data_IF_863904425384
#
_entry.id   IF_863904425384
#
_cell.length_a   1.000
_cell.length_b   1.000
_cell.length_c   1.000
_cell.angle_alpha   90.00
_cell.angle_beta   90.00
_cell.angle_gamma   90.00
#
_symmetry.space_group_name_H-M   'P 1'
#
loop_
_entity.id
_entity.type
_entity.pdbx_description
1 polymer ?
#
# COMPACT_ATOMS: atom_id res chain seq x y z
N UNK A 1 3.40 0.04 30.30
CA UNK A 1 3.78 0.55 29.65
C UNK A 1 3.86 -0.48 28.67
N UNK A 2 2.57 -0.41 27.50
CA UNK A 2 2.98 -1.53 26.10
C UNK A 2 3.91 -0.41 25.07
N UNK A 3 4.84 -1.22 24.72
CA UNK A 3 5.75 -0.89 23.82
C UNK A 3 5.19 -1.25 22.20
N UNK A 4 5.00 -0.19 21.61
CA UNK A 4 4.39 0.14 20.57
C UNK A 4 4.98 -0.04 19.58
N UNK A 5 5.32 -1.74 18.66
CA UNK A 5 6.61 -2.07 18.44
C UNK A 5 6.45 -1.06 16.53
N UNK A 6 7.46 -0.95 16.33
CA UNK A 6 7.23 -0.68 14.90
C UNK A 6 7.96 -1.59 13.71
N UNK A 7 7.77 -2.10 12.70
CA UNK A 7 8.49 -2.94 11.89
C UNK A 7 7.82 -2.05 10.40
N UNK A 8 8.52 -2.94 9.41
CA UNK A 8 9.18 -3.00 8.05
C UNK A 8 7.70 -4.07 7.84
N UNK A 9 6.54 -3.40 7.08
CA UNK A 9 5.20 -3.94 6.26
C UNK A 9 5.34 -3.66 4.89
N UNK A 10 4.65 -5.05 4.12
CA UNK A 10 4.59 -5.06 2.30
C UNK A 10 3.35 -4.95 2.69
N UNK A 11 2.90 -4.73 1.32
CA UNK A 11 1.37 -4.44 0.65
C UNK A 11 1.48 -5.05 -0.55
N UNK A 12 1.04 -5.64 -1.10
CA UNK A 12 0.97 -6.03 -2.42
C UNK A 12 -0.13 -5.48 -2.98
N UNK A 13 -0.41 -4.75 -4.51
CA UNK A 13 -1.39 -4.59 -5.05
C UNK A 13 -1.32 -5.22 -6.40
N UNK A 14 -2.53 -5.25 -6.96
CA UNK A 14 -2.61 -5.95 -8.63
C UNK A 14 -3.78 -4.59 -8.94
N UNK A 15 -3.17 -3.96 -9.86
CA UNK A 15 -4.16 -3.20 -10.25
C UNK A 15 -4.29 -2.89 -11.82
N UNK A 16 -5.05 -2.26 -12.37
CA UNK A 16 -4.77 -2.12 -14.00
C UNK A 16 -4.14 -1.05 -14.19
N UNK A 17 -3.57 -0.80 -14.96
CA UNK A 17 -1.95 0.05 -15.12
C UNK A 17 -2.56 1.33 -15.21
N UNK A 18 -3.53 1.69 -15.77
CA UNK A 18 -4.10 2.92 -15.76
C UNK A 18 -4.20 3.65 -14.47
N UNK A 19 -4.62 3.21 -13.60
CA UNK A 19 -4.65 3.67 -11.81
C UNK A 19 -3.56 3.17 -11.42
N UNK A 20 -2.46 2.39 -11.31
CA UNK A 20 -1.42 2.10 -10.91
C UNK A 20 -0.60 3.23 -10.23
N UNK A 21 0.18 4.33 -11.00
CA UNK A 21 0.17 5.31 -10.71
C UNK A 21 -0.86 6.25 -9.71
N UNK A 22 -1.63 6.57 -9.97
CA UNK A 22 -2.31 7.33 -8.48
C UNK A 22 -2.97 6.93 -7.60
N UNK A 23 -2.91 5.66 -7.68
CA UNK A 23 -3.17 4.42 -6.38
C UNK A 23 -2.23 4.63 -5.31
N UNK A 24 -0.68 4.32 -6.07
CA UNK A 24 0.54 4.27 -5.36
C UNK A 24 0.61 5.62 -5.07
N UNK A 25 0.51 6.48 -5.49
CA UNK A 25 1.12 7.98 -4.78
C UNK A 25 -0.43 7.98 -3.73
N UNK A 26 -1.28 7.87 -3.77
CA UNK A 26 -2.68 7.63 -2.70
C UNK A 26 -2.32 6.80 -1.50
N UNK A 27 -1.37 5.87 -1.48
CA UNK A 27 -1.57 5.22 -0.68
C UNK A 27 0.11 5.80 0.08
N UNK A 28 0.82 6.15 -0.58
CA UNK A 28 2.42 7.08 -0.29
C UNK A 28 1.41 7.90 0.66
N UNK A 29 0.65 8.85 0.40
CA UNK A 29 0.33 10.16 0.67
C UNK A 29 -0.44 9.99 2.17
N UNK A 30 -0.97 8.97 2.30
CA UNK A 30 -1.49 8.41 3.73
C UNK A 30 -0.91 7.81 4.68
N UNK A 31 0.40 7.25 3.98
CA UNK A 31 1.38 6.74 4.52
C UNK A 31 2.16 8.00 5.53
N UNK A 32 2.54 8.81 4.66
CA UNK A 32 3.13 10.11 5.10
C UNK A 32 2.72 10.79 5.99
N UNK A 33 1.42 11.14 5.95
CA UNK A 33 0.46 12.06 6.13
C UNK A 33 -0.05 11.38 7.74
N UNK A 34 -0.17 10.19 7.78
CA UNK A 34 -1.02 9.90 8.70
C UNK A 34 0.31 8.68 9.52
N UNK A 35 1.16 8.24 9.36
CA UNK A 35 2.21 7.05 9.99
C UNK A 35 3.64 7.69 9.99
N UNK A 36 3.47 8.73 9.73
CA UNK A 36 5.07 9.78 9.43
C UNK A 36 5.86 8.84 8.84
N UNK A 37 5.63 8.20 8.05
CA UNK A 37 6.24 7.46 7.64
C UNK A 37 6.48 7.07 6.03
N UNK A 38 7.71 7.08 6.01
CA UNK A 38 8.41 7.05 4.04
C UNK A 38 7.82 5.33 3.19
N UNK A 39 7.08 5.67 2.30
CA UNK A 39 6.52 4.48 1.44
C UNK A 39 7.52 4.55 0.18
N UNK A 40 7.98 3.31 -0.02
CA UNK A 40 9.09 2.83 -1.13
C UNK A 40 7.80 1.95 -1.61
N UNK A 41 7.88 1.74 -2.94
CA UNK A 41 8.10 1.09 -3.73
C UNK A 41 8.47 0.47 -5.20
N UNK A 42 7.88 -1.17 -5.37
CA UNK A 42 8.39 -1.62 -6.31
C UNK A 42 7.71 -2.16 -7.25
N UNK A 43 8.00 -2.03 -8.88
CA UNK A 43 6.99 -2.28 -9.60
C UNK A 43 7.61 -3.66 -10.19
N UNK A 44 6.74 -4.93 -10.13
CA UNK A 44 7.41 -6.41 -10.40
C UNK A 44 6.29 -6.55 -11.87
N UNK A 45 5.25 -5.84 -12.28
CA UNK A 45 4.78 -6.28 -13.66
C UNK A 45 6.04 -5.74 -14.95
N UNK A 46 5.73 -6.61 -16.20
CA UNK A 46 6.20 -5.73 -17.07
C UNK A 46 5.67 -5.01 -17.66
N UNK A 47 5.87 -3.76 -18.73
CA UNK A 47 5.58 -3.27 -19.44
C UNK A 47 4.23 -3.24 -20.29
N UNK A 48 4.28 -4.78 -20.77
CA UNK A 48 3.16 -5.42 -21.62
C UNK A 48 1.81 -5.29 -20.71
N UNK A 49 2.08 -5.53 -19.75
CA UNK A 49 0.91 -5.80 -18.70
C UNK A 49 -0.15 -5.43 -18.24
N UNK A 50 -1.57 -5.55 -18.69
CA UNK A 50 -2.70 -4.86 -18.58
C UNK A 50 -3.16 -4.37 -17.00
N UNK A 51 -2.47 -5.24 -16.09
CA UNK A 51 -2.70 -4.99 -14.57
C UNK A 51 -0.90 -4.97 -14.36
N UNK A 52 -0.80 -4.34 -13.68
CA UNK A 52 0.12 -3.93 -12.55
C UNK A 52 0.71 -4.30 -10.99
N UNK A 53 1.29 -5.52 -10.68
CA UNK A 53 1.70 -5.81 -9.33
C UNK A 53 2.37 -4.65 -9.20
N UNK A 54 2.49 -4.12 -7.71
CA UNK A 54 3.23 -3.34 -7.14
C UNK A 54 3.18 -3.53 -5.50
N UNK A 55 4.43 -3.97 -4.96
CA UNK A 55 4.94 -4.26 -3.32
C UNK A 55 5.32 -2.47 -3.14
N UNK A 56 4.48 -2.25 -1.83
CA UNK A 56 4.84 -1.30 -1.48
C UNK A 56 5.86 -1.26 0.15
N UNK A 57 6.19 -0.60 0.65
CA UNK A 57 7.15 -1.07 1.54
C UNK A 57 7.19 0.20 2.90
N UNK A 58 7.14 0.20 4.25
CA UNK A 58 6.95 0.78 4.81
C UNK A 58 7.06 0.52 6.26
N UNK A 59 7.44 1.42 7.12
CA UNK A 59 7.71 1.54 8.54
C UNK A 59 6.07 1.47 9.32
N UNK A 60 5.81 0.98 10.58
CA UNK A 60 4.59 1.15 10.85
C UNK A 60 4.02 -0.04 12.24
N UNK A 61 3.19 0.64 12.81
CA UNK A 61 2.64 -0.62 14.39
C UNK A 61 1.57 -1.16 13.35
N UNK A 62 1.24 -2.37 13.83
CA UNK A 62 0.52 -3.10 13.61
C UNK A 62 -1.25 -2.20 13.17
N UNK A 63 -1.24 -1.42 14.13
CA UNK A 63 -2.76 -0.65 14.29
C UNK A 63 -2.94 0.21 12.69
N UNK A 64 -1.64 0.51 12.80
CA UNK A 64 -1.73 1.65 11.50
C UNK A 64 -1.42 0.95 10.58
N UNK A 65 -1.12 -0.28 10.47
CA UNK A 65 -1.36 -1.41 8.73
C UNK A 65 -2.74 -1.42 9.05
N UNK A 66 -3.28 -1.85 9.95
CA UNK A 66 -4.57 -2.53 10.03
C UNK A 66 -5.43 -1.24 9.29
N UNK A 67 -5.32 0.00 9.87
CA UNK A 67 -6.21 1.29 9.25
C UNK A 67 -5.68 1.57 8.15
N UNK A 68 -4.33 1.46 7.54
CA UNK A 68 -4.60 1.21 6.42
C UNK A 68 -5.43 0.30 5.47
N UNK A 69 -5.37 -0.70 5.49
CA UNK A 69 -6.15 -1.78 4.87
C UNK A 69 -7.54 -1.66 4.88
N UNK A 70 -8.18 -0.83 5.86
CA UNK A 70 -9.33 -0.83 5.83
C UNK A 70 -9.73 0.97 5.24
N UNK A 71 -8.62 1.50 5.41
CA UNK A 71 -9.17 2.78 4.50
C UNK A 71 -8.75 2.34 2.87
N UNK A 72 -7.81 1.37 2.65
CA UNK A 72 -7.61 1.34 1.47
C UNK A 72 -9.09 0.30 0.57
N UNK A 73 -9.45 -0.75 1.60
CA UNK A 73 -10.65 -1.54 1.39
C UNK A 73 -12.08 -0.58 1.04
N UNK A 74 -12.02 0.70 2.06
CA UNK A 74 -12.97 1.74 1.68
C UNK A 74 -13.05 2.46 0.59
N UNK A 75 -11.90 2.78 0.12
CA UNK A 75 -11.52 4.50 -0.47
C UNK A 75 -11.25 3.74 -2.02
N UNK A 76 -11.05 2.77 -2.30
CA UNK A 76 -10.33 2.43 -3.55
C UNK A 76 -11.51 1.46 -4.02
N UNK A 77 -12.46 1.77 -4.82
CA UNK A 77 -13.26 0.79 -5.54
C UNK A 77 -12.62 0.08 -6.79
N UNK A 78 -12.85 -1.06 -6.94
CA UNK A 78 -12.83 -2.40 -7.62
C UNK A 78 -12.31 -1.44 -9.67
N UNK A 79 -11.10 -2.49 -9.73
CA UNK A 79 -10.36 -3.38 -9.17
C UNK A 79 -9.51 -3.34 -8.76
N UNK A 80 -9.20 -2.77 -7.51
CA UNK A 80 -7.82 -3.77 -6.59
C UNK A 80 -7.90 -4.57 -6.45
N UNK A 81 -6.94 -5.90 -6.54
CA UNK A 81 -6.77 -7.04 -5.77
C UNK A 81 -5.40 -6.63 -4.42
N UNK A 82 -5.75 -7.18 -3.00
CA UNK A 82 -5.07 -6.93 -2.26
C UNK A 82 -4.52 -8.33 -1.82
N UNK A 83 -3.04 -7.90 -1.15
CA UNK A 83 -2.84 -9.20 -1.03
C UNK A 83 -1.85 -8.81 0.27
N UNK A 84 -2.27 -9.28 1.61
CA UNK A 84 -1.56 -9.02 2.73
C UNK A 84 -0.14 -10.10 3.05
N UNK A 85 0.39 -9.59 3.06
CA UNK A 85 1.77 -10.82 3.68
C UNK A 85 2.45 -10.81 4.69
#
# INVERSE_FOLDING_TARGET
MEFTLIKEKQLKLTVSKKYAKPYIQKIKSIVWNQFDSVCEFENNSFDTDEEVEVTLFFLCTEKQYDHLLEIIRNRFQSPIQMEVI
#
